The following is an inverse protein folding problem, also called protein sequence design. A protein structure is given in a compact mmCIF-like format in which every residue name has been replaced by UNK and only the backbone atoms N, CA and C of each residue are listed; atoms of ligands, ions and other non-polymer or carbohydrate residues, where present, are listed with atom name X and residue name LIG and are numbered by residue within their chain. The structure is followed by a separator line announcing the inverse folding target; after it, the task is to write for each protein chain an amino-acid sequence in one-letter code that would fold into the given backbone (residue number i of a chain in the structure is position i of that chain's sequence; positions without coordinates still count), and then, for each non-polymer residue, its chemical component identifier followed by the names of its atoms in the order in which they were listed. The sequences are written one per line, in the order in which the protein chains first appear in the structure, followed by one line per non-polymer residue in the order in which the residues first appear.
data_IF_746044034876
#
_entry.id   IF_746044034876
#
_cell.length_a   1.000
_cell.length_b   1.000
_cell.length_c   1.000
_cell.angle_alpha   90.00
_cell.angle_beta   90.00
_cell.angle_gamma   90.00
#
_symmetry.space_group_name_H-M   'P 1'
#
loop_
_entity.id
_entity.type
_entity.pdbx_description
1 polymer ?
#
# COMPACT_ATOMS: atom_id res chain seq x y z
N UNK A 1 9.88 -0.93 9.24
CA UNK A 1 10.60 -1.80 7.44
C UNK A 1 9.54 -1.13 6.59
N UNK A 2 10.47 -1.16 5.37
CA UNK A 2 10.06 -0.44 3.89
C UNK A 2 10.76 -1.82 2.94
N UNK A 3 9.46 -2.46 2.42
CA UNK A 3 9.98 -3.58 1.38
C UNK A 3 9.76 -2.64 -0.14
N UNK A 4 10.72 -3.51 -0.62
CA UNK A 4 11.58 -2.72 -2.50
C UNK A 4 10.64 -3.82 -3.31
N UNK A 5 9.55 -3.26 -3.76
CA UNK A 5 8.92 -3.90 -5.04
C UNK A 5 9.71 -2.87 -6.53
N UNK A 6 9.25 -3.60 -7.13
CA UNK A 6 9.91 -3.40 -8.56
C UNK A 6 9.14 -1.97 -9.18
N UNK A 7 7.79 -1.77 -8.54
CA UNK A 7 6.96 -0.03 -9.03
C UNK A 7 8.39 0.37 -8.54
N UNK A 8 9.12 0.25 -7.37
CA UNK A 8 9.53 1.68 -6.77
C UNK A 8 10.82 1.92 -7.85
N UNK A 9 11.43 0.80 -8.20
CA UNK A 9 12.39 0.97 -9.82
C UNK A 9 11.89 1.64 -11.16
N UNK A 10 10.82 1.12 -11.22
CA UNK A 10 9.85 1.79 -12.40
C UNK A 10 9.48 3.52 -12.07
N UNK A 11 9.41 3.81 -11.05
CA UNK A 11 9.03 5.16 -10.28
C UNK A 11 10.38 5.60 -10.31
N UNK A 12 11.59 5.76 -9.82
CA UNK A 12 12.68 6.15 -10.13
C UNK A 12 13.30 6.32 -11.72
N UNK A 13 13.41 5.36 -11.91
CA UNK A 13 13.76 5.64 -13.90
C UNK A 13 12.33 6.40 -14.67
N UNK A 14 11.62 7.00 -14.05
CA UNK A 14 10.31 6.70 -14.86
C UNK A 14 10.34 6.27 -15.95
N UNK A 15 9.77 4.93 -15.77
CA UNK A 15 9.67 3.86 -16.92
C UNK A 15 7.67 4.20 -17.29
N UNK A 16 7.35 4.91 -16.82
CA UNK A 16 5.78 5.20 -16.78
C UNK A 16 5.77 6.96 -16.75
N UNK A 17 6.89 7.42 -17.56
CA UNK A 17 6.56 8.99 -17.93
C UNK A 17 5.33 9.65 -18.66
N UNK A 18 4.75 8.60 -19.57
CA UNK A 18 3.23 9.42 -20.36
C UNK A 18 2.07 8.92 -19.96
N UNK A 19 2.07 8.56 -18.52
CA UNK A 19 0.90 8.17 -17.38
C UNK A 19 0.48 8.70 -16.40
N UNK A 20 -0.61 9.02 -15.86
CA UNK A 20 -0.97 9.47 -14.59
C UNK A 20 0.18 8.70 -13.22
N UNK A 21 0.95 8.27 -13.26
CA UNK A 21 1.73 7.31 -12.71
C UNK A 21 3.54 8.00 -12.43
N UNK A 22 3.89 8.67 -13.65
CA UNK A 22 5.04 9.03 -14.20
C UNK A 22 5.96 9.90 -12.91
N UNK A 23 6.93 9.78 -12.99
CA UNK A 23 8.21 10.40 -11.98
C UNK A 23 7.83 11.47 -11.76
N UNK A 24 7.41 11.99 -10.59
CA UNK A 24 7.76 13.56 -10.35
C UNK A 24 8.94 13.65 -9.32
N UNK A 25 9.89 14.37 -9.99
CA UNK A 25 11.33 14.76 -8.68
C UNK A 25 11.10 15.42 -8.16
N UNK A 26 11.50 15.85 -6.57
CA UNK A 26 12.49 14.75 -6.09
C UNK A 26 11.73 13.49 -5.68
N UNK A 27 11.86 12.39 -5.75
CA UNK A 27 10.77 11.04 -5.79
C UNK A 27 11.80 10.16 -4.02
N UNK A 28 10.80 9.69 -3.31
CA UNK A 28 10.60 9.16 -2.20
C UNK A 28 10.51 7.91 -2.74
N UNK A 29 10.63 7.00 -2.85
CA UNK A 29 9.57 5.08 -3.06
C UNK A 29 9.32 4.52 -1.38
N UNK A 30 8.66 3.70 -1.69
CA UNK A 30 8.55 2.75 -1.11
C UNK A 30 6.94 2.42 -0.28
N UNK A 31 6.59 1.39 -0.71
CA UNK A 31 4.78 1.31 -0.30
C UNK A 31 4.27 -0.08 0.01
N UNK A 32 5.39 -0.47 0.45
CA UNK A 32 5.48 -1.61 1.60
C UNK A 32 6.15 -1.20 3.06
N UNK A 33 5.01 -0.42 3.79
CA UNK A 33 5.98 0.44 4.91
C UNK A 33 5.04 -0.58 6.02
N UNK A 34 6.04 -0.84 6.95
CA UNK A 34 5.92 -0.98 8.34
C UNK A 34 6.62 -0.87 9.49
N UNK A 35 5.41 -0.44 10.75
CA UNK A 35 6.32 0.65 11.26
C UNK A 35 5.81 0.46 13.09
N UNK A 36 5.44 1.36 13.65
CA UNK A 36 5.24 1.69 14.98
C UNK A 36 4.31 2.84 15.37
N UNK A 37 3.37 2.42 15.65
CA UNK A 37 2.50 4.38 15.79
C UNK A 37 3.20 4.95 17.13
N UNK A 38 3.60 6.09 16.56
CA UNK A 38 4.43 7.06 18.02
C UNK A 38 3.23 8.58 18.09
N UNK A 39 2.51 8.88 17.13
CA UNK A 39 1.27 9.50 17.30
C UNK A 39 0.15 9.17 16.77
N UNK A 40 -0.74 9.62 17.33
CA UNK A 40 -2.56 9.66 16.67
C UNK A 40 -3.41 11.08 16.69
N UNK A 41 -4.19 11.21 16.02
CA UNK A 41 -5.09 12.26 16.09
C UNK A 41 -6.01 12.29 17.08
N UNK A 42 -6.03 13.21 17.23
CA UNK A 42 -6.99 13.17 18.54
C UNK A 42 -9.04 12.17 17.73
N UNK A 43 -9.23 12.11 16.65
CA UNK A 43 -10.31 11.66 16.39
C UNK A 43 -9.99 10.17 15.85
N UNK A 44 -8.68 9.56 16.02
CA UNK A 44 -8.59 8.09 15.95
C UNK A 44 -9.02 7.50 16.89
N UNK A 45 -9.87 6.32 16.64
CA UNK A 45 -10.26 5.41 17.57
C UNK A 45 -9.64 3.76 17.52
N UNK A 46 -9.11 3.79 15.97
CA UNK A 46 -8.86 2.26 15.41
C UNK A 46 -7.18 2.04 15.97
N UNK A 47 -6.54 3.23 16.58
CA UNK A 47 -4.90 2.49 16.86
C UNK A 47 -4.40 3.77 18.09
N UNK A 48 -3.51 3.17 18.73
CA UNK A 48 -3.16 3.70 19.87
C UNK A 48 -1.61 3.90 19.78
N UNK A 49 -0.61 4.67 20.57
CA UNK A 49 0.77 4.36 20.50
C UNK A 49 1.46 2.96 21.06
N UNK A 50 2.03 2.70 20.00
CA UNK A 50 2.98 1.74 20.22
C UNK A 50 2.81 0.10 19.58
N UNK A 51 1.35 0.74 18.45
CA UNK A 51 0.57 -0.74 17.97
C UNK A 51 1.29 -0.85 16.37
N UNK A 52 1.54 -1.88 16.40
CA UNK A 52 2.52 -2.22 14.71
C UNK A 52 1.27 -2.15 14.15
N UNK A 53 1.71 -1.87 12.85
CA UNK A 53 1.21 -1.04 12.03
C UNK A 53 2.02 -1.05 9.93
N UNK A 54 0.87 -1.00 9.27
CA UNK A 54 1.18 -1.44 7.85
C UNK A 54 0.47 -0.59 7.44
N UNK A 55 1.50 0.48 6.03
CA UNK A 55 0.71 1.19 5.47
C UNK A 55 0.98 0.34 3.78
N UNK A 56 0.37 0.23 2.94
CA UNK A 56 0.09 -0.51 1.46
C UNK A 56 0.48 1.17 0.62
N UNK A 57 0.70 0.55 -0.76
CA UNK A 57 0.51 1.48 -1.86
C UNK A 57 -0.79 2.82 -2.19
N UNK A 58 -1.68 2.92 -1.39
CA UNK A 58 -2.49 3.61 -0.95
C UNK A 58 -2.40 4.22 0.08
N UNK A 59 -3.01 6.09 -0.13
CA UNK A 59 -2.88 6.26 1.41
C UNK A 59 -4.51 7.34 1.15
N UNK A 60 -5.31 7.89 0.38
CA UNK A 60 -6.08 7.85 0.39
C UNK A 60 -6.68 7.60 -0.82
N UNK A 61 -8.31 8.25 -0.90
CA UNK A 61 -9.59 8.27 -2.16
C UNK A 61 -10.20 9.19 -2.08
N UNK A 62 -11.87 9.17 -2.83
CA UNK A 62 -12.46 10.09 -2.53
C UNK A 62 -13.54 9.93 -1.34
N UNK A 63 -13.33 8.51 -0.79
CA UNK A 63 -14.73 8.58 0.48
C UNK A 63 -15.97 8.08 -0.01
N UNK A 64 -16.18 8.14 -1.41
CA UNK A 64 -18.02 9.03 -1.66
C UNK A 64 -18.06 8.31 -2.71
N UNK A 65 -17.60 7.79 -3.50
CA UNK A 65 -17.79 6.66 -4.73
C UNK A 65 -18.20 5.56 -4.34
N UNK A 66 -18.84 5.08 -5.86
CA UNK A 66 -19.22 3.20 -5.47
C UNK A 66 -18.11 2.41 -5.14
N UNK A 67 -16.96 2.66 -5.06
CA UNK A 67 -15.91 1.43 -5.34
C UNK A 67 -15.51 2.23 -3.04
N UNK A 68 -15.39 3.17 -2.93
CA UNK A 68 -15.11 3.53 -1.65
C UNK A 68 -16.45 3.05 -1.08
N UNK A 69 -17.57 2.91 -1.02
CA UNK A 69 -18.56 2.59 -0.26
C UNK A 69 -18.36 1.12 -0.17
N UNK A 70 -17.70 0.21 -1.22
CA UNK A 70 -17.53 -1.40 -1.13
C UNK A 70 -16.43 -1.80 -0.83
N UNK A 71 -15.53 -0.68 -0.18
CA UNK A 71 -14.01 -1.20 0.76
C UNK A 71 -13.26 -1.93 -1.03
N UNK A 72 -13.13 -0.97 -1.86
CA UNK A 72 -12.50 -1.30 -3.40
C UNK A 72 -11.49 0.35 -3.85
N UNK A 73 -11.10 0.80 -2.61
CA UNK A 73 -10.77 2.36 -2.96
C UNK A 73 -9.01 2.13 -3.41
N UNK A 74 -8.90 1.33 -4.06
CA UNK A 74 -7.95 1.01 -5.36
C UNK A 74 -8.89 1.13 -6.42
N UNK A 75 -10.05 0.61 -7.01
CA UNK A 75 -10.47 1.31 -8.07
C UNK A 75 -11.35 2.64 -8.13
N UNK A 76 -10.49 3.70 -7.09
CA UNK A 76 -11.75 4.91 -6.70
C UNK A 76 -10.30 5.77 -8.11
N UNK A 77 -11.17 6.33 -8.61
CA UNK A 77 -10.82 7.38 -9.86
C UNK A 77 -10.08 8.69 -9.24
N UNK A 78 -10.23 8.75 -7.99
CA UNK A 78 -9.43 9.95 -6.77
C UNK A 78 -8.24 9.03 -5.94
N UNK A 79 -8.11 7.63 -6.30
CA UNK A 79 -7.08 7.32 -5.37
C UNK A 79 -5.46 7.95 -5.56
N UNK A 80 -5.01 8.18 -4.29
CA UNK A 80 -3.84 8.79 -3.83
C UNK A 80 -2.65 7.66 -3.45
N UNK A 81 -1.83 7.38 -4.19
CA UNK A 81 -1.02 6.27 -4.35
C UNK A 81 0.24 7.20 -2.67
N UNK A 82 0.90 6.32 -1.85
CA UNK A 82 1.92 6.48 -0.97
C UNK A 82 3.20 7.45 -1.58
N UNK A 83 3.39 7.44 -2.56
CA UNK A 83 4.57 8.61 -3.13
C UNK A 83 4.07 9.14 -4.45
N UNK A 84 4.30 10.08 -5.01
CA UNK A 84 4.15 10.62 -6.31
C UNK A 84 2.72 11.06 -6.51
N UNK A 85 2.05 11.10 -6.21
CA UNK A 85 0.67 11.95 -6.29
C UNK A 85 0.63 12.98 -5.37
N UNK A 86 -0.59 13.82 -5.38
CA UNK A 86 -0.58 15.30 -5.16
C UNK A 86 -1.63 14.67 -3.56
N UNK A 87 -1.27 14.93 -2.49
CA UNK A 87 -2.32 14.86 -1.51
C UNK A 87 -3.20 16.25 -1.08
N UNK A 88 -4.66 15.89 -0.35
CA UNK A 88 -5.56 17.12 -0.87
C UNK A 88 -5.03 18.67 -0.30
N UNK A 89 -4.24 18.45 0.50
CA UNK A 89 -3.15 19.55 0.89
C UNK A 89 -2.63 20.25 0.16
N UNK A 90 -2.48 19.62 -1.07
CA UNK A 90 -2.04 20.19 -2.42
C UNK A 90 -0.53 19.72 -2.26
N UNK A 91 0.32 18.83 -1.13
CA UNK A 91 1.51 18.86 -1.10
C UNK A 91 1.92 17.65 -2.12
N UNK A 92 3.16 17.14 -2.23
CA UNK A 92 3.55 15.94 -2.77
C UNK A 92 3.74 14.63 -1.77
N UNK A 93 3.36 13.71 -1.88
CA UNK A 93 3.07 12.42 -1.39
C UNK A 93 4.53 11.66 -1.51
N UNK A 94 5.10 11.40 -0.17
CA UNK A 94 6.19 10.78 -0.35
C UNK A 94 6.57 9.71 0.35
N UNK A 95 7.13 8.47 -0.19
CA UNK A 95 6.97 7.43 0.84
C UNK A 95 7.88 6.33 1.52
N UNK A 96 7.61 5.45 2.11
CA UNK A 96 8.06 4.57 3.25
C UNK A 96 9.65 4.43 3.24
N UNK A 97 10.81 5.28 2.41
CA UNK A 97 12.03 5.22 2.69
C UNK A 97 12.18 6.31 2.95
N UNK A 98 11.79 6.59 4.51
CA UNK A 98 12.26 7.65 4.96
C UNK A 98 11.88 7.22 6.84
N UNK A 99 12.27 7.95 7.64
CA UNK A 99 12.37 7.64 9.00
C UNK A 99 10.97 7.71 10.00
N UNK A 100 9.78 8.40 9.60
CA UNK A 100 8.70 8.85 9.50
C UNK A 100 7.63 8.94 8.23
N UNK A 101 6.42 8.35 8.55
CA UNK A 101 5.41 8.57 8.28
C UNK A 101 4.05 9.11 8.49
N UNK A 102 3.42 9.97 7.94
CA UNK A 102 1.81 10.16 8.57
C UNK A 102 0.50 9.70 7.25
N UNK A 103 -0.48 8.81 8.01
CA UNK A 103 -1.29 8.35 6.99
C UNK A 103 -2.66 8.98 7.91
N UNK A 104 -3.67 8.87 6.96
CA UNK A 104 -5.16 8.35 7.64
C UNK A 104 -5.84 7.87 7.98
N UNK A 105 -6.38 7.16 9.40
CA UNK A 105 -6.11 6.11 9.97
C UNK A 105 -6.69 4.70 8.68
N UNK A 106 -7.87 5.21 7.97
CA UNK A 106 -8.52 4.51 7.10
C UNK A 106 -7.38 3.86 6.47
N UNK A 107 -6.32 4.03 5.87
CA UNK A 107 -5.37 3.34 4.98
C UNK A 107 -4.09 2.59 5.68
N UNK A 108 -4.51 2.60 7.11
CA UNK A 108 -3.22 1.75 8.06
C UNK A 108 -4.51 0.75 8.48
N UNK A 109 -3.35 -0.57 8.29
CA UNK A 109 -3.42 -1.84 8.72
C UNK A 109 -3.13 -2.16 10.49
N UNK A 110 -3.86 -3.22 10.93
CA UNK A 110 -2.92 -3.73 12.54
C UNK A 110 -2.23 -4.87 11.70
N UNK A 111 -0.97 -4.70 12.15
CA UNK A 111 -0.14 -5.76 12.11
C UNK A 111 -0.33 -6.94 13.38
N UNK A 112 -0.35 -8.15 13.49
CA UNK A 112 -0.26 -8.81 14.53
C UNK A 112 1.11 -9.21 15.35
N UNK A 113 1.37 -9.07 16.61
CA UNK A 113 2.38 -9.31 17.23
C UNK A 113 3.30 -10.39 16.55
N UNK A 114 2.38 -11.95 16.36
CA UNK A 114 2.88 -12.78 16.30
C UNK A 114 3.91 -12.90 14.83
N UNK A 115 3.00 -12.02 14.24
CA UNK A 115 4.29 -11.82 12.85
C UNK A 115 5.32 -10.46 12.39
N UNK A 116 6.57 -11.12 11.99
CA UNK A 116 7.82 -10.69 11.71
C UNK A 116 7.70 -9.63 11.20
N UNK A 117 7.94 -8.40 11.62
CA UNK A 117 7.33 -7.23 10.57
C UNK A 117 8.53 -7.17 9.43
N UNK A 118 9.73 -7.38 9.29
CA UNK A 118 10.29 -7.31 7.87
C UNK A 118 9.59 -8.34 7.07
N UNK A 119 9.58 -9.56 7.47
CA UNK A 119 8.82 -10.53 6.16
C UNK A 119 6.95 -10.11 5.78
N UNK A 120 6.37 -9.11 6.71
CA UNK A 120 5.11 -8.69 6.67
C UNK A 120 5.00 -7.71 5.63
N UNK A 121 6.43 -6.47 5.46
CA UNK A 121 6.21 -5.69 4.71
C UNK A 121 5.98 -6.06 3.63
N UNK A 122 6.62 -7.47 2.58
CA UNK A 122 5.96 -7.27 1.36
C UNK A 122 4.52 -7.53 1.17
N UNK A 123 3.73 -8.04 2.41
CA UNK A 123 2.05 -8.53 2.24
C UNK A 123 1.44 -7.62 1.89
N UNK A 124 1.87 -6.29 1.91
CA UNK A 124 1.06 -5.09 1.51
C UNK A 124 1.09 -4.24 0.30
N UNK A 125 1.85 -4.89 -0.80
CA UNK A 125 1.69 -4.26 -1.72
C UNK A 125 1.33 -6.16 -2.62
N UNK A 126 2.80 -6.84 -2.70
CA UNK A 126 2.50 -7.89 -3.49
C UNK A 126 1.77 -9.22 -3.14
N UNK A 127 1.90 -9.47 -1.70
CA UNK A 127 0.70 -10.05 -1.37
C UNK A 127 -0.63 -9.72 -1.59
N UNK A 128 -1.32 -8.41 -0.83
CA UNK A 128 -2.46 -8.26 -1.28
C UNK A 128 -2.82 -8.05 -3.17
N UNK A 129 -1.89 -7.92 -3.44
CA UNK A 129 -2.36 -8.24 -5.15
C UNK A 129 -2.17 -9.30 -5.59
N UNK A 130 -2.23 -10.73 -5.10
CA UNK A 130 -2.32 -11.72 -5.63
C UNK A 130 -3.43 -12.49 -4.79
N UNK A 131 -3.42 -11.95 -3.47
CA UNK A 131 -5.05 -12.48 -2.84
C UNK A 131 -6.30 -12.08 -3.24
N UNK A 132 -6.06 -10.86 -3.29
CA UNK A 132 -7.27 -10.01 -4.29
C UNK A 132 -7.79 -11.26 -5.15
N UNK A 133 -7.88 -11.26 -6.28
CA UNK A 133 -7.49 -11.93 -7.60
C UNK A 133 -7.57 -13.50 -7.22
N UNK A 134 -7.52 -13.97 -6.17
CA UNK A 134 -7.07 -15.69 -5.75
C UNK A 134 -8.54 -15.78 -4.80
N UNK A 135 -9.03 -14.41 -4.15
CA UNK A 135 -10.50 -14.65 -3.56
C UNK A 135 -11.55 -14.01 -4.27
N UNK A 136 -11.26 -13.69 -5.41
CA UNK A 136 -12.37 -12.47 -6.00
C UNK A 136 -13.20 -13.45 -7.00
N UNK A 137 -11.83 -14.07 -7.82
CA UNK A 137 -12.32 -15.71 -8.54
C UNK A 137 -12.17 -16.58 -7.80
N UNK A 138 -12.74 -16.82 -6.58
CA UNK A 138 -13.09 -18.16 -5.99
C UNK A 138 -11.81 -18.74 -6.41
N UNK A 139 -10.61 -18.70 -6.31
CA UNK A 139 -9.15 -19.44 -6.79
C UNK A 139 -8.86 -20.09 -5.54
N UNK A 140 -9.25 -19.77 -3.98
CA UNK A 140 -8.89 -20.44 -3.20
C UNK A 140 -9.57 -21.65 -2.51
N UNK A 141 -10.29 -22.03 -3.12
CA UNK A 141 -11.25 -23.41 -2.62
C UNK A 141 -10.25 -24.56 -2.37
N UNK A 142 -9.95 -25.20 -1.37
CA UNK A 142 -9.01 -26.71 -1.46
C UNK A 142 -9.36 -27.84 -2.79
N UNK A 143 -8.42 -28.19 -3.52
CA UNK A 143 -8.42 -29.17 -3.95
C UNK A 143 -8.45 -28.69 -5.54
N UNK A 144 -7.98 -26.91 -6.04
CA UNK A 144 -8.04 -27.13 -7.15
C UNK A 144 -6.43 -26.83 -7.69
N UNK A 145 -6.10 -26.90 -9.14
CA UNK A 145 -4.67 -26.96 -9.62
C UNK A 145 -4.53 -25.08 -10.37
N UNK A 146 -3.94 -24.29 -9.95
CA UNK A 146 -3.72 -23.01 -9.97
C UNK A 146 -2.63 -22.69 -10.45
N UNK A 147 -1.91 -22.22 -11.70
CA UNK A 147 -0.75 -22.33 -12.28
C UNK A 147 -0.51 -20.79 -11.93
N UNK A 148 1.15 -20.90 -11.62
CA UNK A 148 1.81 -19.52 -11.18
C UNK A 148 2.66 -19.86 -12.45
N UNK A 149 2.52 -17.90 -13.26
CA UNK A 149 3.71 -17.86 -13.95
C UNK A 149 4.36 -16.70 -13.60
N UNK A 150 5.82 -16.59 -13.56
CA UNK A 150 6.75 -16.10 -12.98
C UNK A 150 7.13 -16.37 -11.56
N UNK A 151 8.24 -16.51 -11.33
CA UNK A 151 9.16 -16.68 -9.97
C UNK A 151 9.96 -15.30 -9.38
N UNK A 152 8.96 -14.50 -9.32
CA UNK A 152 9.08 -12.71 -9.16
C UNK A 152 8.92 -12.80 -7.57
N UNK A 153 8.78 -11.74 -7.02
CA UNK A 153 8.12 -11.12 -6.05
C UNK A 153 6.29 -11.52 -5.69
N UNK A 154 5.78 -11.37 -6.72
CA UNK A 154 4.26 -11.69 -6.80
C UNK A 154 4.55 -13.02 -7.40
N UNK A 155 5.39 -13.49 -7.47
CA UNK A 155 4.90 -15.35 -7.75
C UNK A 155 5.70 -16.41 -6.70
N UNK A 156 6.20 -15.71 -5.82
CA UNK A 156 6.90 -17.10 -4.66
C UNK A 156 5.72 -16.70 -3.60
#
# INVERSE_FOLDING_TARGET
YCGICHSDLHYIKNDWGNHDFAANYPAVPGHEVVGEVIEVGSNVQNFTVGDKVGVSGIIASCGSCDNCSNDLENYCPKMMASYGATYYDGTKTYGGFSDFMVVDEHFVVRILDNMPLDATAPLLCAGISVYSPLKYFELDKPGLHVGVVGLGGLGH
#
